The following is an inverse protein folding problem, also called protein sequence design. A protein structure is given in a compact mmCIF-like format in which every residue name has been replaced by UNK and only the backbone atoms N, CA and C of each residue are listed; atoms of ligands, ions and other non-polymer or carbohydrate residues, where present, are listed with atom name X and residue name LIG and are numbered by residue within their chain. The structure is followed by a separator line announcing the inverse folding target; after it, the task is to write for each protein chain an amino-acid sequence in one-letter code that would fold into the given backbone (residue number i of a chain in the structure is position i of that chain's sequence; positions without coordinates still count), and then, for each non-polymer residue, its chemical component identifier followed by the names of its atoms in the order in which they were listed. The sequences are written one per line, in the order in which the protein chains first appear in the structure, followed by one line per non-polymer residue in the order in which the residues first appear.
data_IF_803005950022
#
_entry.id   IF_803005950022
#
_cell.length_a   1.000
_cell.length_b   1.000
_cell.length_c   1.000
_cell.angle_alpha   90.00
_cell.angle_beta   90.00
_cell.angle_gamma   90.00
#
_symmetry.space_group_name_H-M   'P 1'
#
loop_
_entity.id
_entity.type
_entity.pdbx_description
1 polymer ?
#
# COMPACT_ATOMS: atom_id res chain seq x y z
N UNK A 1 8.72 9.89 16.61
CA UNK A 1 7.93 9.97 15.27
C UNK A 1 6.78 10.61 15.67
N UNK A 2 6.69 11.76 14.26
CA UNK A 2 5.72 12.56 14.35
C UNK A 2 4.05 12.00 13.82
N UNK A 3 4.02 11.22 12.84
CA UNK A 3 3.53 10.59 12.20
C UNK A 3 2.62 8.67 12.66
N UNK A 4 1.69 8.25 13.20
CA UNK A 4 1.94 6.91 12.54
C UNK A 4 0.50 6.90 12.24
N UNK A 5 0.76 5.86 11.61
CA UNK A 5 0.18 5.03 10.59
C UNK A 5 -0.10 3.43 10.73
N UNK A 6 -2.01 3.50 10.15
CA UNK A 6 -2.29 2.04 10.42
C UNK A 6 -3.21 2.31 9.13
N UNK A 7 -2.18 0.71 8.29
CA UNK A 7 -3.13 0.58 6.95
C UNK A 7 -3.07 -0.84 6.76
N UNK A 8 -4.67 -0.58 6.24
CA UNK A 8 -5.75 -2.03 6.01
C UNK A 8 -5.11 -3.32 5.19
N UNK A 9 -3.75 -3.53 4.73
CA UNK A 9 -3.45 -3.66 3.70
C UNK A 9 -1.87 -3.38 3.22
N UNK A 10 -0.99 -4.51 3.04
CA UNK A 10 0.22 -4.33 2.68
C UNK A 10 0.78 -3.21 1.52
N UNK A 11 0.06 -3.35 0.58
CA UNK A 11 0.67 -2.59 -0.53
C UNK A 11 0.14 -0.97 -0.15
N UNK A 12 -1.12 -1.13 -0.07
CA UNK A 12 -1.50 0.34 0.67
C UNK A 12 -0.71 1.26 1.54
N UNK A 13 -0.13 0.15 2.81
CA UNK A 13 0.62 0.77 3.31
C UNK A 13 1.91 1.42 2.75
N UNK A 14 2.75 0.67 1.97
CA UNK A 14 3.41 0.96 0.76
C UNK A 14 3.49 2.35 0.29
N UNK A 15 2.00 2.36 -0.43
CA UNK A 15 1.48 3.57 -1.13
C UNK A 15 1.59 5.15 0.04
N UNK A 16 1.09 4.83 1.04
CA UNK A 16 1.14 5.61 2.51
C UNK A 16 2.41 6.12 2.63
N UNK A 17 3.37 5.37 2.62
CA UNK A 17 4.58 5.76 3.42
C UNK A 17 5.31 6.33 1.94
N UNK A 18 5.16 6.01 0.83
CA UNK A 18 5.93 6.75 -0.19
C UNK A 18 5.05 8.36 -0.77
N UNK A 19 3.66 8.32 -0.05
CA UNK A 19 3.42 9.74 0.07
C UNK A 19 4.16 10.48 0.90
N UNK A 20 4.25 10.28 1.88
CA UNK A 20 5.05 10.60 3.14
C UNK A 20 6.31 11.16 2.88
N UNK A 21 7.26 10.36 2.31
CA UNK A 21 8.56 10.35 1.64
C UNK A 21 8.36 11.26 0.93
N UNK A 22 7.60 11.90 -0.06
CA UNK A 22 7.44 12.88 -0.81
C UNK A 22 7.51 13.78 -0.53
N UNK A 23 6.57 13.90 0.46
CA UNK A 23 6.61 14.83 1.16
C UNK A 23 7.29 15.81 2.29
N UNK A 24 8.18 14.97 2.49
CA UNK A 24 9.84 14.85 3.20
C UNK A 24 9.69 14.36 4.63
N UNK A 25 8.85 13.30 4.79
CA UNK A 25 9.63 12.86 6.06
C UNK A 25 9.92 11.25 5.79
N UNK A 26 10.97 11.10 6.34
CA UNK A 26 11.40 9.68 6.54
C UNK A 26 10.22 9.14 7.02
N UNK A 27 10.27 7.74 6.29
CA UNK A 27 9.16 7.10 6.61
C UNK A 27 9.33 4.93 6.90
N UNK A 28 9.13 4.55 7.45
CA UNK A 28 9.26 3.45 7.93
C UNK A 28 7.94 2.43 7.80
N UNK A 29 7.74 1.46 6.97
CA UNK A 29 6.68 0.53 6.86
C UNK A 29 7.08 -0.71 7.78
N UNK A 30 6.30 -1.25 8.33
CA UNK A 30 6.32 -2.57 9.54
C UNK A 30 5.62 -3.27 9.13
N UNK A 31 5.85 -4.92 9.42
CA UNK A 31 4.95 -6.06 8.45
C UNK A 31 4.22 -6.57 9.76
N UNK A 32 2.72 -6.22 10.05
CA UNK A 32 2.26 -6.10 11.37
C UNK A 32 2.84 -5.33 12.35
N UNK A 33 2.20 -5.68 13.78
CA UNK A 33 2.75 -4.84 15.25
C UNK A 33 4.02 -5.56 15.39
N UNK A 34 5.04 -4.55 15.25
CA UNK A 34 6.77 -5.10 15.76
C UNK A 34 6.55 -5.17 17.47
N UNK A 35 7.09 -5.65 17.84
CA UNK A 35 7.42 -6.10 19.09
C UNK A 35 8.30 -5.14 20.17
N UNK A 36 9.42 -4.98 19.47
CA UNK A 36 10.18 -3.42 19.61
C UNK A 36 9.96 -2.19 19.44
N UNK A 37 10.35 -1.14 19.83
CA UNK A 37 10.63 0.11 18.88
C UNK A 37 11.84 0.18 18.25
N UNK A 38 12.46 0.03 18.15
CA UNK A 38 13.57 0.07 17.69
C UNK A 38 13.75 0.15 16.14
N UNK A 39 12.54 -0.45 15.45
CA UNK A 39 12.50 -0.23 14.30
C UNK A 39 11.99 1.01 13.93
N UNK A 40 12.01 2.06 14.76
CA UNK A 40 11.20 3.30 13.85
C UNK A 40 12.12 4.43 14.82
N UNK A 41 13.54 3.98 14.98
CA UNK A 41 14.49 4.63 15.26
C UNK A 41 14.66 5.51 13.92
N UNK A 42 14.82 7.10 14.28
CA UNK A 42 14.94 7.74 13.50
C UNK A 42 14.15 8.10 12.00
N UNK A 43 12.71 7.57 12.57
CA UNK A 43 11.41 7.73 11.39
C UNK A 43 10.73 8.85 11.63
N UNK A 44 10.46 10.07 10.73
CA UNK A 44 9.51 10.43 11.39
C UNK A 44 7.77 10.49 11.21
N UNK A 45 8.01 9.26 10.69
CA UNK A 45 6.57 8.42 10.10
C UNK A 45 6.84 7.39 10.51
N UNK A 46 5.44 6.16 11.28
CA UNK A 46 5.87 4.76 10.69
C UNK A 46 4.41 4.41 10.70
N UNK A 47 4.55 3.70 9.26
CA UNK A 47 3.30 2.46 8.64
C UNK A 47 3.29 1.08 9.42
N UNK A 48 2.00 0.88 10.04
CA UNK A 48 2.00 -0.78 10.96
C UNK A 48 0.92 -1.09 9.37
N UNK A 49 1.50 -2.14 8.83
CA UNK A 49 0.89 -2.78 7.57
C UNK A 49 0.36 -3.71 8.27
N UNK A 50 -1.09 -3.78 8.51
CA UNK A 50 -1.95 -4.92 8.98
C UNK A 50 -2.35 -5.53 7.14
N UNK A 51 -3.21 -7.05 7.87
CA UNK A 51 -3.62 -7.76 6.71
C UNK A 51 -5.26 -7.80 7.08
N UNK A 52 -5.96 -6.51 7.17
CA UNK A 52 -7.42 -6.37 8.39
C UNK A 52 -8.25 -6.13 7.59
N UNK A 53 -8.19 -5.93 6.14
CA UNK A 53 -9.66 -5.27 5.01
C UNK A 53 -10.34 -6.23 5.12
N UNK A 54 -10.08 -7.38 4.96
CA UNK A 54 -11.34 -8.39 4.93
C UNK A 54 -11.56 -9.66 5.56
N UNK A 55 -10.97 -9.29 7.13
CA UNK A 55 -11.16 -10.23 8.45
C UNK A 55 -12.35 -9.80 8.78
N UNK A 56 -12.60 -10.70 10.23
CA UNK A 56 -14.00 -9.95 10.93
C UNK A 56 -13.52 -8.74 11.86
N UNK A 57 -14.75 -7.69 11.86
CA UNK A 57 -14.41 -7.01 12.19
C UNK A 57 -13.93 -6.61 13.75
N UNK A 58 -14.06 -7.48 14.28
CA UNK A 58 -13.85 -8.11 15.36
C UNK A 58 -12.30 -7.94 15.60
N UNK A 59 -11.66 -8.45 14.73
CA UNK A 59 -10.36 -8.92 14.81
C UNK A 59 -9.48 -7.95 14.14
N UNK A 60 -10.07 -6.89 13.11
CA UNK A 60 -9.68 -6.05 12.68
C UNK A 60 -9.63 -4.75 13.84
N UNK A 61 -10.42 -4.94 14.68
CA UNK A 61 -10.97 -3.29 15.48
C UNK A 61 -9.57 -3.86 16.47
N UNK A 62 -9.17 -5.19 16.99
CA UNK A 62 -7.99 -5.76 18.36
C UNK A 62 -6.52 -5.20 17.21
N UNK A 63 -6.39 -6.10 16.04
CA UNK A 63 -5.35 -5.60 15.72
C UNK A 63 -5.03 -3.60 15.45
N UNK A 64 -6.28 -2.98 15.01
CA UNK A 64 -5.39 -1.75 15.09
C UNK A 64 -5.46 -1.44 16.26
N UNK A 65 -5.79 -1.83 17.58
CA UNK A 65 -5.73 -0.86 18.81
C UNK A 65 -4.24 -1.33 19.38
N UNK A 66 -4.07 -2.77 18.94
CA UNK A 66 -2.70 -3.56 19.20
C UNK A 66 -1.82 -2.49 18.05
N UNK A 67 -1.91 -2.27 17.07
CA UNK A 67 -0.92 -1.17 16.49
C UNK A 67 -1.45 0.38 16.97
N UNK A 68 -2.30 1.13 17.20
CA UNK A 68 -2.48 2.59 17.81
C UNK A 68 -1.55 2.23 19.22
N UNK A 69 -1.35 1.28 20.30
CA UNK A 69 -0.67 1.26 21.40
C UNK A 69 0.78 1.47 21.12
N UNK A 70 1.21 0.70 20.23
CA UNK A 70 2.08 0.32 19.79
C UNK A 70 2.90 1.96 19.21
N UNK A 71 2.46 2.34 18.52
CA UNK A 71 2.12 3.40 17.39
C UNK A 71 2.51 5.12 18.80
N UNK A 72 1.42 4.79 19.73
CA UNK A 72 1.44 5.88 21.06
C UNK A 72 2.81 5.32 21.85
N UNK A 73 3.25 4.31 22.37
CA UNK A 73 4.30 4.34 23.47
C UNK A 73 5.46 4.64 21.85
N UNK A 74 5.68 4.64 21.11
CA UNK A 74 6.48 5.61 20.11
C UNK A 74 6.67 6.79 19.81
N UNK A 75 5.52 6.90 20.50
CA UNK A 75 5.40 8.89 20.44
C UNK A 75 4.91 9.74 19.33
N UNK A 76 3.46 8.42 18.76
CA UNK A 76 3.57 9.37 17.69
C UNK A 76 2.34 10.59 17.74
N UNK A 77 2.62 11.50 17.47
CA UNK A 77 1.83 13.25 17.74
C UNK A 77 0.04 12.89 17.15
N UNK A 78 0.19 12.60 15.88
CA UNK A 78 -1.14 12.48 15.39
C UNK A 78 -0.96 10.80 14.61
N UNK A 79 -2.13 10.03 14.76
CA UNK A 79 -2.65 8.71 13.91
C UNK A 79 -3.38 9.14 12.90
N UNK A 80 -3.12 8.01 11.87
CA UNK A 80 -3.59 7.96 10.42
C UNK A 80 -4.22 6.28 10.01
N UNK A 81 -5.42 6.39 9.58
CA UNK A 81 -5.87 4.77 9.54
C UNK A 81 -6.02 4.96 7.75
N UNK A 82 -5.18 4.49 7.44
CA UNK A 82 -5.28 4.00 5.63
C UNK A 82 -5.70 2.58 5.72
N UNK A 83 -6.63 3.27 4.25
CA UNK A 83 -7.92 1.99 3.39
C UNK A 83 -7.58 2.48 2.06
N UNK A 84 -8.40 1.62 1.42
CA UNK A 84 -8.07 1.55 0.13
C UNK A 84 -8.90 3.03 -0.67
N UNK A 85 -8.29 3.45 -1.65
CA UNK A 85 -8.58 4.62 -2.27
C UNK A 85 -10.00 4.77 -3.61
N UNK A 86 -10.30 3.30 -3.16
CA UNK A 86 -11.66 2.31 -3.66
C UNK A 86 -12.40 2.42 -2.43
N UNK A 87 -12.51 2.56 -1.69
CA UNK A 87 -13.17 2.21 -0.31
C UNK A 87 -13.75 1.03 0.08
N UNK A 88 -13.25 0.12 -0.68
CA UNK A 88 -13.12 -1.36 -0.62
C UNK A 88 -14.14 -2.03 0.89
N UNK A 89 -15.22 -1.51 1.11
CA UNK A 89 -15.86 -1.55 2.03
C UNK A 89 -17.62 -2.00 2.28
N UNK A 90 -17.91 -3.14 2.38
CA UNK A 90 -19.19 -3.27 2.91
C UNK A 90 -19.96 -2.81 3.61
N UNK A 91 -21.56 -2.92 3.82
CA UNK A 91 -21.88 -2.78 5.02
C UNK A 91 -21.94 -3.61 6.23
N UNK A 92 -21.07 -4.43 6.03
CA UNK A 92 -20.27 -5.58 6.52
C UNK A 92 -18.66 -5.28 6.92
N UNK A 93 -17.84 -4.44 6.53
CA UNK A 93 -16.57 -3.77 6.16
C UNK A 93 -16.08 -3.34 7.55
N UNK A 94 -14.68 -2.71 7.49
CA UNK A 94 -13.94 -2.78 8.52
C UNK A 94 -13.87 -0.97 8.76
N UNK A 95 -13.76 0.02 7.61
CA UNK A 95 -13.61 1.30 7.80
C UNK A 95 -14.38 1.95 9.25
N UNK A 96 -15.56 1.47 9.02
CA UNK A 96 -16.68 2.14 10.32
C UNK A 96 -15.86 1.77 11.33
N UNK A 97 -16.13 0.48 11.88
CA UNK A 97 -15.81 -0.51 13.67
C UNK A 97 -14.72 -0.07 13.35
N UNK A 98 -13.01 -0.03 12.61
CA UNK A 98 -12.19 0.16 13.22
C UNK A 98 -11.67 1.96 13.60
N UNK A 99 -12.49 2.96 12.62
CA UNK A 99 -12.66 4.04 12.77
C UNK A 99 -12.88 4.76 14.48
N UNK A 100 -14.55 3.98 14.88
CA UNK A 100 -14.64 4.20 16.01
C UNK A 100 -14.09 3.46 17.04
N UNK A 101 -13.56 2.46 16.94
CA UNK A 101 -12.51 1.99 17.64
C UNK A 101 -11.33 3.21 18.34
N UNK A 102 -11.00 3.36 17.24
CA UNK A 102 -9.53 4.53 17.26
C UNK A 102 -9.95 5.94 17.29
N UNK A 103 -11.36 5.89 17.47
CA UNK A 103 -12.01 7.73 18.01
C UNK A 103 -12.00 7.02 19.48
N UNK A 104 -12.37 6.28 20.01
CA UNK A 104 -12.73 6.33 21.39
C UNK A 104 -11.67 6.18 21.86
N UNK A 105 -10.50 5.26 21.59
CA UNK A 105 -9.51 5.18 22.17
C UNK A 105 -8.96 6.31 22.33
N UNK A 106 -8.30 6.86 21.29
CA UNK A 106 -7.89 8.65 21.38
C UNK A 106 -8.83 9.36 22.14
N UNK A 107 -9.90 9.24 22.90
CA UNK A 107 -10.62 10.01 23.33
C UNK A 107 -11.24 11.56 21.82
N UNK A 108 -10.91 11.30 20.70
CA UNK A 108 -11.20 11.63 19.59
C UNK A 108 -12.81 11.71 19.51
N UNK A 109 -13.01 12.87 19.21
CA UNK A 109 -14.96 13.18 18.76
C UNK A 109 -15.05 13.36 17.12
N UNK A 110 -14.09 13.56 16.19
CA UNK A 110 -14.07 13.95 15.07
C UNK A 110 -13.24 13.41 14.39
N UNK A 111 -13.02 13.25 13.20
CA UNK A 111 -12.24 12.32 11.73
C UNK A 111 -12.92 13.05 10.23
N UNK A 112 -11.76 13.00 9.48
CA UNK A 112 -12.45 12.84 8.45
C UNK A 112 -12.52 11.31 7.72
N UNK A 113 -13.67 11.09 6.67
CA UNK A 113 -12.54 10.14 5.70
C UNK A 113 -12.88 10.40 4.04
N UNK A 114 -11.75 10.30 3.56
CA UNK A 114 -11.20 10.41 2.33
C UNK A 114 -10.26 10.04 1.41
N UNK A 115 -11.10 9.16 1.19
CA UNK A 115 -10.34 7.61 -0.31
C UNK A 115 -9.91 8.71 -1.55
N UNK A 116 -10.24 9.72 -1.28
CA UNK A 116 -9.83 10.54 -3.04
C UNK A 116 -8.41 10.25 -3.40
N UNK A 117 -7.74 10.08 -4.55
CA UNK A 117 -6.57 10.03 -5.17
C UNK A 117 -6.56 10.65 -6.38
N UNK A 118 -6.58 11.88 -7.09
CA UNK A 118 -6.42 12.34 -8.33
C UNK A 118 -5.71 11.76 -8.62
N UNK A 119 -4.42 11.62 -8.69
CA UNK A 119 -3.19 11.20 -9.17
C UNK A 119 -3.98 9.72 -9.83
N UNK A 120 -4.48 8.93 -9.11
CA UNK A 120 -4.41 7.54 -9.84
C UNK A 120 -5.97 7.53 -10.12
N UNK A 121 -6.71 9.03 -10.40
CA UNK A 121 -8.01 8.61 -11.34
C UNK A 121 -9.18 8.18 -10.01
N UNK A 122 -8.85 8.68 -8.50
CA UNK A 122 -10.25 8.44 -7.67
C UNK A 122 -10.55 9.65 -7.33
N UNK A 123 -11.61 10.18 -7.56
CA UNK A 123 -12.15 11.97 -7.60
C UNK A 123 -13.34 11.49 -6.47
N UNK A 124 -14.00 12.69 -5.40
CA UNK A 124 -15.48 12.45 -4.74
C UNK A 124 -16.06 13.63 -4.71
N UNK A 125 -17.07 13.80 -5.14
CA UNK A 125 -17.88 14.48 -5.60
C UNK A 125 -19.16 14.87 -5.14
N UNK A 126 -19.60 15.61 -4.29
CA UNK A 126 -21.05 15.55 -3.49
C UNK A 126 -21.01 14.24 -2.68
N UNK A 127 -20.14 13.34 -1.95
CA UNK A 127 -19.85 12.44 -1.51
C UNK A 127 -19.57 11.07 -2.78
N UNK A 128 -19.79 11.21 -3.96
CA UNK A 128 -19.89 10.02 -4.94
C UNK A 128 -18.46 10.13 -5.05
N UNK A 129 -17.85 8.62 -5.40
CA UNK A 129 -16.44 8.29 -4.93
C UNK A 129 -16.68 7.62 -6.75
N UNK A 130 -15.49 8.35 -7.70
CA UNK A 130 -15.74 8.06 -9.39
C UNK A 130 -13.89 6.83 -9.73
N UNK A 131 -14.43 6.56 -10.34
CA UNK A 131 -13.59 5.94 -10.54
C UNK A 131 -12.74 6.40 -12.34
N UNK A 132 -11.79 7.01 -12.53
CA UNK A 132 -12.17 7.52 -13.82
C UNK A 132 -12.75 8.37 -14.04
N UNK A 133 -13.23 7.80 -15.31
CA UNK A 133 -14.75 8.78 -15.45
C UNK A 133 -16.03 8.16 -15.28
N UNK A 134 -15.75 6.92 -14.65
CA UNK A 134 -17.00 6.35 -14.16
C UNK A 134 -17.57 6.15 -12.66
N UNK A 135 -18.57 6.22 -12.06
CA UNK A 135 -19.09 6.33 -10.76
C UNK A 135 -18.58 4.85 -9.95
N UNK A 136 -18.39 4.46 -8.56
CA UNK A 136 -17.92 3.53 -8.24
C UNK A 136 -18.73 2.27 -8.65
N UNK A 137 -19.83 2.47 -8.57
CA UNK A 137 -20.59 1.26 -8.29
C UNK A 137 -21.09 1.10 -10.04
N UNK A 138 -20.74 1.77 -10.96
CA UNK A 138 -20.50 1.99 -12.42
C UNK A 138 -19.26 1.31 -12.50
N UNK A 139 -18.46 1.09 -11.93
CA UNK A 139 -16.62 0.49 -12.40
C UNK A 139 -16.59 -1.05 -12.19
N UNK A 140 -15.25 -1.50 -12.39
CA UNK A 140 -15.20 -2.60 -12.09
C UNK A 140 -15.08 -3.19 -10.56
N UNK A 141 -14.92 -1.93 -9.65
CA UNK A 141 -15.49 -2.41 -8.16
C UNK A 141 -16.92 -3.06 -8.09
N UNK A 142 -17.78 -2.47 -8.78
CA UNK A 142 -18.75 -3.27 -8.51
C UNK A 142 -18.79 -4.40 -8.18
N UNK A 143 -18.79 -5.39 -8.92
CA UNK A 143 -18.79 -7.26 -8.68
C UNK A 143 -16.82 -7.59 -8.18
N UNK A 144 -16.18 -6.72 -7.38
CA UNK A 144 -15.39 -7.09 -6.68
C UNK A 144 -15.44 -8.16 -6.05
N UNK A 145 -14.97 -9.46 -5.99
CA UNK A 145 -14.94 -10.52 -5.26
C UNK A 145 -15.29 -10.98 -4.49
N UNK A 146 -14.56 -9.77 -3.14
CA UNK A 146 -14.13 -9.57 -1.90
C UNK A 146 -14.99 -8.51 -1.29
N UNK A 147 -15.18 -7.43 -2.00
CA UNK A 147 -15.76 -6.31 -1.33
C UNK A 147 -16.53 -5.64 -2.76
N UNK A 148 -17.76 -5.99 -2.81
CA UNK A 148 -18.49 -5.62 -4.37
C UNK A 148 -18.99 -4.47 -4.13
N UNK A 149 -18.39 -3.03 -4.29
CA UNK A 149 -18.64 -1.54 -4.16
C UNK A 149 -20.14 -1.16 -4.88
N UNK A 150 -21.66 -1.51 -4.71
CA UNK A 150 -22.81 -1.01 -5.59
C UNK A 150 -23.13 0.17 -5.07
N UNK A 151 -22.61 1.13 -4.03
CA UNK A 151 -22.90 2.25 -3.87
C UNK A 151 -21.60 3.62 -3.91
N UNK A 152 -21.70 3.96 -4.88
CA UNK A 152 -21.15 5.45 -4.63
C UNK A 152 -21.29 6.30 -4.03
N UNK A 153 -21.92 6.45 -3.17
CA UNK A 153 -22.66 7.33 -2.39
C UNK A 153 -21.44 6.92 -0.69
N UNK A 154 -20.16 7.68 -0.29
CA UNK A 154 -19.83 7.37 0.38
C UNK A 154 -20.50 7.36 2.07
N UNK A 155 -20.65 8.52 1.79
CA UNK A 155 -21.73 9.35 3.24
C UNK A 155 -23.10 7.90 3.84
N UNK A 156 -23.52 7.28 2.82
CA UNK A 156 -24.26 5.98 3.38
C UNK A 156 -23.57 4.85 3.46
N UNK A 157 -22.28 4.73 2.92
CA UNK A 157 -21.49 3.27 2.60
C UNK A 157 -21.50 3.63 4.31
N UNK A 158 -20.07 4.33 4.48
CA UNK A 158 -19.98 4.68 5.43
C UNK A 158 -20.65 4.74 7.08
N UNK A 159 -22.03 5.26 7.07
CA UNK A 159 -23.21 5.57 7.87
C UNK A 159 -24.20 4.14 8.27
N UNK A 160 -23.82 2.84 7.09
CA UNK A 160 -23.85 1.59 7.62
C UNK A 160 -23.13 0.77 8.75
N UNK A 161 -22.00 1.00 8.51
CA UNK A 161 -21.08 0.21 9.28
C UNK A 161 -20.55 1.55 10.76
N UNK A 162 -21.27 2.01 10.89
CA UNK A 162 -21.27 2.72 12.02
C UNK A 162 -22.45 3.49 12.90
N UNK A 163 -22.42 3.58 14.18
CA UNK A 163 -23.34 3.98 14.85
C UNK A 163 -23.41 5.80 15.33
N UNK A 164 -22.43 6.05 14.75
CA UNK A 164 -21.94 7.62 14.82
C UNK A 164 -22.90 8.42 13.68
N UNK A 165 -22.96 9.54 13.39
CA UNK A 165 -23.08 10.47 12.66
C UNK A 165 -22.06 10.36 11.75
N UNK A 166 -22.14 10.58 10.17
CA UNK A 166 -21.63 10.68 9.04
C UNK A 166 -22.16 11.97 8.27
N UNK A 167 -21.09 12.64 8.54
CA UNK A 167 -21.46 14.05 7.34
C UNK A 167 -20.43 13.90 6.26
N UNK A 168 -21.03 15.55 5.02
CA UNK A 168 -19.97 15.48 4.38
C UNK A 168 -19.36 17.20 4.29
N UNK A 169 -18.04 17.20 4.03
CA UNK A 169 -17.57 18.53 3.28
C UNK A 169 -17.90 18.53 1.84
N UNK A 170 -18.73 19.04 1.40
CA UNK A 170 -18.76 19.15 -0.26
C UNK A 170 -17.49 19.66 -0.80
N UNK A 171 -17.19 20.13 -1.93
CA UNK A 171 -16.09 20.48 -2.84
C UNK A 171 -16.36 21.90 -2.94
N UNK A 172 -17.58 22.32 -3.01
CA UNK A 172 -18.26 23.62 -2.84
C UNK A 172 -17.24 24.67 -1.69
N UNK A 173 -17.30 23.51 -0.42
CA UNK A 173 -16.00 24.27 0.34
C UNK A 173 -14.89 24.09 0.51
N UNK A 174 -14.94 22.80 -0.36
CA UNK A 174 -12.75 22.45 -0.22
C UNK A 174 -11.99 23.44 -1.27
N UNK A 175 -12.58 23.60 -1.93
CA UNK A 175 -12.44 24.55 -3.10
C UNK A 175 -11.55 26.00 -2.84
N UNK A 176 -11.93 26.81 -1.24
CA UNK A 176 -11.81 27.61 -0.68
C UNK A 176 -10.79 27.42 0.84
N UNK A 177 -9.94 26.07 0.29
CA UNK A 177 -8.94 26.07 0.99
C UNK A 177 -8.96 25.97 2.86
N UNK A 178 -8.25 25.49 3.48
CA UNK A 178 -7.64 24.80 4.56
C UNK A 178 -8.77 25.38 5.49
N UNK A 179 -8.79 27.12 5.52
CA UNK A 179 -9.51 27.82 6.85
C UNK A 179 -10.94 27.32 7.21
N UNK A 180 -11.48 27.17 5.56
CA UNK A 180 -12.80 26.90 4.64
C UNK A 180 -13.01 25.82 5.55
N UNK A 181 -12.51 24.24 4.60
CA UNK A 181 -12.20 23.21 5.27
C UNK A 181 -12.31 23.10 7.08
N UNK A 182 -11.67 23.46 7.55
CA UNK A 182 -11.79 23.56 9.02
C UNK A 182 -12.82 24.45 9.46
N UNK A 183 -13.28 25.05 9.61
CA UNK A 183 -14.48 25.87 9.93
C UNK A 183 -15.84 24.82 9.72
N UNK A 184 -15.55 23.98 8.24
CA UNK A 184 -16.78 23.13 8.09
C UNK A 184 -16.67 21.84 9.27
N UNK A 185 -15.46 21.41 9.48
CA UNK A 185 -14.79 20.39 10.41
C UNK A 185 -15.35 21.41 12.12
N UNK A 186 -15.28 21.94 12.67
CA UNK A 186 -15.37 22.75 13.84
C UNK A 186 -17.00 22.44 14.18
N UNK A 187 -18.04 22.86 12.87
CA UNK A 187 -19.41 23.09 12.47
C UNK A 187 -19.73 21.49 12.50
N UNK A 188 -19.59 20.64 11.59
CA UNK A 188 -19.62 19.44 11.56
C UNK A 188 -19.60 18.24 13.19
N UNK A 189 -18.68 18.72 13.53
CA UNK A 189 -18.07 18.18 15.20
C UNK A 189 -19.17 18.98 16.17
N UNK A 190 -19.64 20.18 16.39
CA UNK A 190 -20.28 20.75 16.85
C UNK A 190 -21.72 20.52 17.09
N UNK A 191 -22.36 20.21 15.54
CA UNK A 191 -23.44 19.34 14.95
C UNK A 191 -23.60 17.65 15.36
N UNK A 192 -22.46 17.31 16.05
CA UNK A 192 -22.35 16.05 16.84
C UNK A 192 -21.90 14.94 16.01
N UNK A 193 -21.85 15.16 14.42
CA UNK A 193 -20.93 14.59 13.13
C UNK A 193 -19.77 13.91 14.17
N UNK A 194 -19.57 12.97 13.78
CA UNK A 194 -17.93 12.22 14.52
C UNK A 194 -17.05 12.13 13.03
N UNK A 195 -17.66 11.33 12.04
CA UNK A 195 -16.76 11.37 10.54
C UNK A 195 -17.54 12.31 9.51
N UNK A 196 -16.50 12.76 8.66
CA UNK A 196 -16.97 13.80 7.33
C UNK A 196 -16.39 13.13 6.04
N UNK A 197 -17.06 12.72 5.32
CA UNK A 197 -16.73 12.45 3.86
C UNK A 197 -16.29 13.82 3.68
N UNK A 198 -15.18 13.72 2.93
CA UNK A 198 -14.39 15.26 2.43
C UNK A 198 -14.39 14.84 0.71
N UNK A 199 -15.37 16.10 -0.51
CA UNK A 199 -14.66 16.06 -1.63
C UNK A 199 -13.58 15.94 -1.82
N UNK A 200 -13.11 15.46 -3.02
CA UNK A 200 -11.46 15.91 -3.93
C UNK A 200 -11.44 15.56 -4.68
N UNK A 201 -11.07 16.29 -5.96
CA UNK A 201 -11.28 16.04 -7.57
C UNK A 201 -9.55 16.78 -7.57
N UNK A 202 -8.91 16.80 -7.50
CA UNK A 202 -7.36 17.42 -7.70
C UNK A 202 -6.71 17.29 -6.32
N UNK A 203 -5.35 17.37 -7.03
CA UNK A 203 -4.08 16.86 -5.76
C UNK A 203 -4.09 18.37 -4.68
N UNK A 204 -4.39 19.87 -5.18
CA UNK A 204 -4.40 20.69 -4.42
C UNK A 204 -5.57 20.87 -3.52
N UNK A 205 -6.23 19.96 -3.82
CA UNK A 205 -7.71 19.67 -2.83
C UNK A 205 -6.92 19.04 -1.67
N UNK A 206 -6.52 17.48 -2.01
CA UNK A 206 -5.56 17.13 -0.85
C UNK A 206 -4.91 17.61 -0.36
N UNK A 207 -4.10 18.66 -0.34
CA UNK A 207 -3.28 19.68 0.08
C UNK A 207 -3.99 20.24 1.13
N UNK A 208 -5.02 21.10 0.95
CA UNK A 208 -5.63 21.74 1.62
C UNK A 208 -6.42 21.05 2.77
N UNK A 209 -7.11 20.20 2.39
CA UNK A 209 -7.68 18.94 3.31
C UNK A 209 -6.84 18.77 4.58
N UNK A 210 -5.50 18.17 3.65
CA UNK A 210 -4.30 17.69 4.91
C UNK A 210 -3.84 18.89 5.51
N UNK A 211 -3.89 20.01 5.12
CA UNK A 211 -3.59 21.31 5.90
C UNK A 211 -4.55 21.21 6.98
N UNK A 212 -5.70 21.30 6.72
CA UNK A 212 -7.01 21.71 7.60
C UNK A 212 -7.05 20.38 8.60
N UNK A 213 -6.50 19.37 8.56
CA UNK A 213 -6.13 18.20 9.53
C UNK A 213 -5.17 18.32 10.61
N UNK A 214 -4.43 19.80 10.41
CA UNK A 214 -3.73 19.96 11.45
C UNK A 214 -4.26 19.92 13.03
N UNK A 215 -3.71 19.10 14.00
CA UNK A 215 -4.22 19.25 15.48
C UNK A 215 -5.54 18.01 15.53
N UNK A 216 -6.17 17.60 14.43
CA UNK A 216 -6.76 16.36 14.38
C UNK A 216 -6.04 14.84 15.17
N UNK A 217 -6.74 14.58 16.31
CA UNK A 217 -5.76 12.96 16.69
C UNK A 217 -5.88 12.23 15.90
N UNK A 218 -7.20 11.98 14.75
CA UNK A 218 -7.01 10.72 13.91
C UNK A 218 -7.67 11.39 12.78
N UNK A 219 -7.24 10.89 11.55
CA UNK A 219 -7.02 10.93 10.40
C UNK A 219 -7.75 9.81 9.50
N UNK A 220 -8.73 9.81 8.99
CA UNK A 220 -8.74 8.21 8.41
C UNK A 220 -8.83 8.70 6.60
N UNK A 221 -8.32 7.84 5.67
CA UNK A 221 -8.31 8.06 4.53
C UNK A 221 -7.46 6.84 3.63
N UNK A 222 -7.43 7.52 1.92
CA UNK A 222 -6.48 6.46 1.12
C UNK A 222 -5.16 7.43 1.25
N UNK A 223 -4.12 7.42 0.97
CA UNK A 223 -3.13 7.69 0.96
C UNK A 223 -3.08 8.81 0.19
N UNK A 224 -3.71 9.84 -0.60
CA UNK A 224 -3.39 11.26 -0.67
C UNK A 224 -3.35 12.41 0.03
N UNK A 225 -4.28 12.07 1.17
CA UNK A 225 -4.07 13.34 2.28
C UNK A 225 -3.09 12.93 2.70
N UNK A 226 -1.85 11.80 3.03
CA UNK A 226 -0.87 12.07 3.36
C UNK A 226 0.01 13.09 3.14
N UNK A 227 -0.26 13.63 1.46
CA UNK A 227 0.93 14.54 1.39
C UNK A 227 0.43 16.09 1.69
N UNK A 228 -0.51 16.02 2.11
CA UNK A 228 -1.19 17.69 2.91
C UNK A 228 -0.22 17.74 4.55
N UNK A 229 -0.33 16.60 5.31
CA UNK A 229 0.07 16.12 6.51
C UNK A 229 1.65 16.87 6.83
N UNK A 230 2.39 16.98 6.00
CA UNK A 230 3.77 17.12 6.96
C UNK A 230 3.92 18.36 7.21
N UNK A 231 3.37 19.80 5.76
CA UNK A 231 3.53 21.00 5.84
C UNK A 231 3.08 21.57 7.77
N UNK A 232 1.66 20.44 8.06
CA UNK A 232 1.54 20.88 9.66
C UNK A 232 2.39 20.53 10.54
N UNK A 233 3.79 19.79 10.63
CA UNK A 233 4.49 19.52 11.14
C UNK A 233 5.68 20.65 11.06
N UNK A 234 5.99 20.99 10.16
CA UNK A 234 6.76 21.95 9.76
C UNK A 234 6.41 23.33 9.97
N UNK A 235 5.32 23.65 10.00
CA UNK A 235 4.29 25.22 10.68
C UNK A 235 4.85 24.87 11.68
N UNK A 236 4.32 23.93 12.48
CA UNK A 236 4.76 24.27 14.34
C UNK A 236 6.33 23.70 14.25
N UNK A 237 7.38 23.42 13.58
CA UNK A 237 8.64 23.36 13.61
C UNK A 237 9.23 21.75 14.02
N UNK A 238 8.28 21.28 13.98
CA UNK A 238 8.59 19.61 14.38
C UNK A 238 9.28 18.81 13.45
N UNK A 239 9.05 19.68 12.38
CA UNK A 239 9.71 18.50 10.84
C UNK A 239 10.49 20.04 10.36
N UNK A 240 12.15 19.29 9.87
CA UNK A 240 12.73 20.24 9.18
C UNK A 240 12.38 20.05 8.12
N UNK A 241 12.79 20.98 6.75
CA UNK A 241 12.74 21.03 5.63
C UNK A 241 14.12 20.29 5.18
N UNK A 242 13.58 19.25 4.05
CA UNK A 242 14.65 17.99 4.14
C UNK A 242 14.72 17.25 2.35
N UNK A 243 15.82 17.24 1.71
CA UNK A 243 15.62 16.70 0.32
C UNK A 243 16.17 14.87 0.30
N UNK A 244 16.57 14.60 1.69
CA UNK A 244 16.77 13.38 2.22
C UNK A 244 16.46 12.38 2.65
N UNK A 245 14.86 12.36 2.59
CA UNK A 245 13.88 12.16 3.46
C UNK A 245 13.75 10.19 2.42
N UNK A 246 13.97 10.30 1.19
CA UNK A 246 13.94 9.26 0.32
C UNK A 246 15.32 8.34 -0.10
N UNK A 247 16.30 8.91 0.41
CA UNK A 247 17.78 8.50 0.62
C UNK A 247 17.86 7.11 1.32
N UNK A 248 18.03 5.93 0.66
CA UNK A 248 18.46 4.60 1.31
C UNK A 248 19.71 4.39 1.10
N UNK A 249 20.26 3.52 1.86
CA UNK A 249 21.64 2.76 2.01
C UNK A 249 21.95 1.94 0.45
N UNK A 250 22.81 2.22 0.11
CA UNK A 250 23.49 1.75 -1.01
C UNK A 250 22.91 -0.06 -0.68
N UNK A 251 22.63 -0.80 -1.53
CA UNK A 251 22.64 -2.15 -1.40
C UNK A 251 22.96 -2.75 -2.40
N UNK A 252 24.14 -3.64 -2.31
CA UNK A 252 25.18 -3.91 -3.52
C UNK A 252 24.60 -5.55 -3.71
N UNK A 253 24.88 -6.28 -4.26
CA UNK A 253 24.30 -7.66 -5.27
C UNK A 253 23.28 -7.99 -6.66
N UNK A 254 23.01 -8.68 -6.84
CA UNK A 254 22.40 -9.25 -7.95
C UNK A 254 21.12 -8.98 -7.71
N UNK A 255 20.60 -8.89 -9.04
CA UNK A 255 19.24 -8.91 -8.89
C UNK A 255 18.22 -9.08 -9.53
N UNK A 256 16.89 -9.84 -9.13
CA UNK A 256 16.33 -10.63 -9.79
C UNK A 256 14.52 -9.47 -9.93
N UNK A 257 13.91 -10.21 -10.37
CA UNK A 257 12.39 -9.94 -10.66
C UNK A 257 11.56 -11.46 -10.71
N UNK A 258 10.36 -11.31 -9.98
CA UNK A 258 9.56 -12.01 -9.20
C UNK A 258 8.15 -11.26 -9.89
N UNK A 259 7.00 -12.12 -10.20
CA UNK A 259 5.92 -11.69 -10.91
C UNK A 259 4.86 -12.51 -11.06
N UNK A 260 4.52 -12.63 -10.09
CA UNK A 260 3.19 -13.60 -9.66
C UNK A 260 1.80 -13.24 -10.16
N UNK A 261 1.76 -11.85 -10.53
CA UNK A 261 0.51 -10.87 -11.03
C UNK A 261 -0.27 -11.17 -12.34
N UNK A 262 -1.32 -11.83 -12.51
CA UNK A 262 -1.81 -12.01 -14.12
C UNK A 262 -2.86 -10.46 -14.54
N UNK A 263 -2.36 -9.77 -13.79
CA UNK A 263 -3.13 -7.99 -14.13
C UNK A 263 -2.70 -7.37 -15.56
N UNK A 264 -3.46 -7.37 -16.52
CA UNK A 264 -3.32 -6.84 -17.68
C UNK A 264 -1.80 -5.35 -17.44
N UNK A 265 -1.61 -4.97 -16.21
CA UNK A 265 -0.52 -4.30 -16.49
C UNK A 265 0.68 -5.03 -16.08
N UNK A 266 0.84 -6.39 -15.29
CA UNK A 266 1.90 -7.49 -15.10
C UNK A 266 2.21 -7.94 -16.44
N UNK A 267 1.10 -8.29 -17.11
CA UNK A 267 1.60 -8.98 -17.91
C UNK A 267 2.01 -7.86 -19.20
N UNK A 268 1.77 -6.95 -19.71
CA UNK A 268 2.16 -5.61 -20.34
C UNK A 268 4.01 -5.31 -20.18
N UNK A 269 4.58 -5.53 -18.45
CA UNK A 269 5.41 -5.48 -17.98
C UNK A 269 6.45 -6.85 -18.12
N UNK A 270 6.00 -7.99 -18.20
CA UNK A 270 6.54 -9.08 -18.70
C UNK A 270 6.83 -8.93 -19.77
N UNK A 271 6.15 -9.02 -21.12
CA UNK A 271 6.23 -8.96 -22.01
C UNK A 271 7.21 -7.85 -22.65
N UNK A 272 6.98 -6.63 -22.23
CA UNK A 272 8.37 -5.56 -22.42
C UNK A 272 9.72 -6.11 -21.99
N UNK A 273 9.99 -6.76 -20.65
CA UNK A 273 11.04 -7.09 -20.09
C UNK A 273 11.64 -7.96 -21.06
N UNK A 274 10.65 -9.32 -21.86
CA UNK A 274 11.04 -10.38 -22.44
C UNK A 274 11.50 -9.97 -23.62
N UNK A 275 11.20 -8.80 -24.26
CA UNK A 275 11.74 -8.80 -25.71
C UNK A 275 13.53 -8.60 -25.54
N UNK A 276 13.49 -7.81 -24.20
CA UNK A 276 15.13 -7.79 -24.24
C UNK A 276 15.99 -8.24 -23.60
N UNK A 277 15.31 -9.16 -21.86
CA UNK A 277 16.07 -10.01 -20.87
C UNK A 277 15.75 -11.15 -20.95
N UNK A 278 16.32 -12.10 -20.20
CA UNK A 278 15.67 -13.61 -19.49
C UNK A 278 14.47 -13.23 -19.19
N UNK A 279 13.21 -14.12 -19.68
CA UNK A 279 11.94 -14.24 -18.92
C UNK A 279 12.24 -15.84 -18.81
N UNK A 280 11.59 -16.04 -17.00
CA UNK A 280 11.10 -17.83 -17.20
C UNK A 280 9.96 -17.80 -16.92
N UNK A 281 8.98 -18.27 -17.32
CA UNK A 281 7.36 -18.74 -16.83
C UNK A 281 7.58 -20.03 -16.03
N UNK A 282 6.83 -19.90 -14.93
CA UNK A 282 6.66 -20.84 -13.80
C UNK A 282 4.96 -21.38 -14.04
N UNK A 283 4.99 -22.51 -14.90
CA UNK A 283 3.38 -23.03 -15.33
C UNK A 283 3.19 -24.12 -13.72
N UNK A 284 2.01 -23.97 -13.45
CA UNK A 284 1.81 -24.51 -11.91
C UNK A 284 1.29 -25.95 -12.51
N UNK A 285 0.97 -25.99 -13.61
CA UNK A 285 0.53 -27.66 -13.74
C UNK A 285 1.99 -28.57 -14.28
N UNK A 286 3.11 -27.83 -14.24
CA UNK A 286 4.15 -28.63 -14.89
C UNK A 286 4.60 -29.23 -13.58
N UNK A 287 4.28 -28.60 -12.23
CA UNK A 287 5.10 -28.98 -11.04
C UNK A 287 4.10 -29.75 -10.01
N UNK A 288 4.71 -30.59 -9.50
CA UNK A 288 3.62 -31.45 -8.40
C UNK A 288 2.98 -30.63 -7.20
N UNK A 289 4.27 -29.83 -6.90
CA UNK A 289 4.41 -28.99 -5.09
C UNK A 289 5.24 -27.99 -5.76
N UNK A 290 5.26 -26.81 -4.76
CA UNK A 290 5.79 -25.56 -5.15
C UNK A 290 7.35 -26.19 -5.15
N UNK A 291 7.65 -27.19 -4.54
CA UNK A 291 9.40 -26.84 -4.74
C UNK A 291 9.96 -27.42 -5.80
N UNK A 292 9.24 -28.32 -6.42
CA UNK A 292 9.79 -28.94 -7.84
C UNK A 292 9.08 -27.39 -8.61
N UNK A 293 8.17 -26.53 -8.54
CA UNK A 293 8.01 -25.09 -9.17
C UNK A 293 8.92 -24.85 -9.17
N UNK A 294 9.79 -24.45 -7.61
CA UNK A 294 10.71 -22.66 -7.51
C UNK A 294 12.11 -23.58 -8.01
N UNK A 295 12.55 -24.98 -7.81
CA UNK A 295 13.41 -25.62 -8.15
C UNK A 295 13.72 -25.40 -9.90
N UNK A 296 12.69 -25.95 -10.58
CA UNK A 296 12.84 -25.86 -11.88
C UNK A 296 12.98 -24.28 -12.53
N UNK A 297 12.47 -23.29 -12.22
CA UNK A 297 12.51 -22.06 -12.33
C UNK A 297 14.42 -21.56 -11.79
N UNK A 298 14.63 -22.40 -10.55
CA UNK A 298 15.98 -21.66 -10.22
C UNK A 298 17.20 -22.57 -11.51
N UNK A 299 16.79 -23.64 -11.94
CA UNK A 299 17.61 -24.09 -12.77
C UNK A 299 17.60 -23.35 -14.11
N UNK A 300 16.29 -23.04 -14.61
CA UNK A 300 16.23 -22.28 -16.08
C UNK A 300 17.08 -20.72 -15.94
N UNK A 301 17.39 -20.56 -14.41
CA UNK A 301 18.27 -18.76 -14.26
C UNK A 301 19.06 -18.98 -13.72
N UNK A 302 20.05 -20.32 -13.93
CA UNK A 302 21.24 -20.44 -12.84
C UNK A 302 22.62 -20.13 -13.53
N UNK A 303 22.50 -19.79 -14.52
CA UNK A 303 23.62 -19.28 -16.09
C UNK A 303 23.57 -17.71 -15.68
N UNK A 304 22.11 -17.18 -15.49
CA UNK A 304 22.05 -15.61 -15.53
C UNK A 304 22.20 -15.38 -14.30
N UNK A 305 21.88 -16.15 -13.08
CA UNK A 305 22.63 -15.95 -11.61
C UNK A 305 23.68 -15.71 -11.22
N UNK A 306 24.45 -16.88 -11.64
CA UNK A 306 26.16 -16.82 -11.55
C UNK A 306 26.53 -15.69 -12.18
N UNK A 307 26.67 -15.51 -13.56
CA UNK A 307 27.13 -13.93 -14.09
C UNK A 307 26.45 -12.85 -14.07
N UNK A 308 25.80 -12.57 -12.87
CA UNK A 308 25.20 -11.27 -12.04
C UNK A 308 24.30 -10.89 -12.92
N UNK A 309 23.77 -11.90 -13.87
CA UNK A 309 22.63 -10.82 -14.95
C UNK A 309 20.95 -10.52 -14.71
N UNK A 310 20.59 -9.80 -14.73
CA UNK A 310 18.90 -9.66 -13.97
C UNK A 310 18.22 -10.64 -15.02
N UNK A 311 17.37 -10.92 -14.43
CA UNK A 311 16.19 -12.16 -14.89
C UNK A 311 15.24 -12.09 -14.63
N UNK A 312 13.97 -12.19 -15.16
CA UNK A 312 12.43 -12.35 -14.73
C UNK A 312 11.90 -13.81 -14.49
N UNK A 313 11.19 -14.08 -13.36
CA UNK A 313 10.77 -15.39 -13.12
C UNK A 313 9.21 -14.91 -13.43
N UNK A 314 7.82 -15.26 -13.72
CA UNK A 314 6.77 -14.72 -13.75
C UNK A 314 5.98 -16.24 -13.76
N UNK A 315 4.88 -16.18 -12.90
CA UNK A 315 3.89 -17.06 -12.89
C UNK A 315 2.59 -16.37 -13.80
N UNK A 316 2.84 -15.03 -14.29
CA UNK A 316 1.91 -14.33 -15.15
C UNK A 316 1.36 -14.70 -16.61
N UNK A 317 0.06 -15.39 -16.17
CA UNK A 317 -0.63 -15.98 -17.88
C UNK A 317 -2.04 -15.24 -18.52
N UNK A 318 -2.20 -15.74 -19.40
CA UNK A 318 -3.73 -14.85 -19.83
C UNK A 318 -4.69 -15.43 -19.14
N UNK A 319 -5.89 -14.75 -19.01
CA UNK A 319 -7.00 -15.44 -18.84
C UNK A 319 -7.81 -15.96 -18.96
N UNK A 320 -7.55 -16.80 -20.45
CA UNK A 320 -7.71 -18.18 -20.23
C UNK A 320 -6.91 -19.53 -20.16
N UNK A 321 -5.93 -18.71 -19.75
CA UNK A 321 -4.86 -20.09 -18.99
C UNK A 321 -4.97 -20.26 -17.59
N UNK A 322 -5.52 -19.17 -17.00
CA UNK A 322 -5.58 -18.76 -15.57
C UNK A 322 -6.69 -19.83 -15.49
N UNK A 323 -7.44 -19.50 -16.21
CA UNK A 323 -9.11 -20.43 -16.01
C UNK A 323 -9.08 -21.78 -16.28
N UNK A 324 -7.77 -22.55 -17.03
CA UNK A 324 -7.83 -23.62 -17.04
C UNK A 324 -6.51 -24.60 -16.00
N UNK A 325 -5.94 -23.52 -15.49
CA UNK A 325 -5.27 -23.72 -14.17
C UNK A 325 -6.39 -24.15 -12.80
N UNK A 326 -7.21 -23.05 -13.07
CA UNK A 326 -8.26 -23.08 -11.82
C UNK A 326 -8.92 -24.21 -11.96
N UNK A 327 -9.23 -24.41 -13.27
CA UNK A 327 -10.45 -25.82 -13.40
C UNK A 327 -9.85 -26.67 -12.96
N UNK A 328 -8.37 -26.94 -12.85
CA UNK A 328 -7.64 -28.35 -12.44
C UNK A 328 -7.22 -28.57 -11.59
N UNK A 329 -6.67 -27.25 -10.99
CA UNK A 329 -6.26 -27.11 -9.37
C UNK A 329 -6.85 -26.65 -8.18
N UNK A 330 -8.75 -26.01 -9.25
CA UNK A 330 -8.98 -24.76 -7.76
C UNK A 330 -8.09 -23.75 -7.61
N UNK A 331 -9.07 -22.68 -7.56
CA UNK A 331 -8.85 -21.21 -7.36
C UNK A 331 -7.79 -21.12 -6.13
N UNK A 332 -8.13 -21.16 -5.36
CA UNK A 332 -7.30 -21.76 -3.74
C UNK A 332 -6.19 -22.19 -3.82
N UNK A 333 -6.03 -23.40 -4.13
CA UNK A 333 -4.43 -24.21 -4.31
C UNK A 333 -3.43 -23.70 -5.23
N UNK A 334 -4.23 -23.57 -6.13
CA UNK A 334 -3.28 -22.52 -7.26
C UNK A 334 -3.01 -21.49 -7.07
N UNK A 335 -3.31 -20.37 -6.10
CA UNK A 335 -2.83 -19.41 -5.44
C UNK A 335 -1.81 -19.92 -5.07
N UNK A 336 -2.19 -20.70 -3.90
CA UNK A 336 -1.17 -21.00 -2.55
C UNK A 336 0.09 -21.58 -2.95
N UNK A 337 -0.62 -22.24 -4.01
CA UNK A 337 1.16 -23.10 -5.02
C UNK A 337 2.22 -22.35 -5.28
N UNK A 338 1.62 -21.23 -6.38
CA UNK A 338 2.73 -20.05 -6.45
C UNK A 338 2.82 -19.05 -5.69
N UNK A 339 2.02 -18.84 -4.47
CA UNK A 339 2.61 -17.69 -3.65
C UNK A 339 3.48 -18.81 -2.91
N UNK A 340 3.52 -19.97 -2.01
CA UNK A 340 4.66 -20.65 -1.65
C UNK A 340 5.91 -20.88 -2.60
N UNK A 341 5.72 -21.44 -4.18
CA UNK A 341 6.89 -21.17 -4.97
C UNK A 341 7.84 -20.08 -4.60
N UNK A 342 7.29 -18.72 -5.18
CA UNK A 342 8.26 -17.41 -5.14
C UNK A 342 8.31 -17.22 -3.89
N UNK A 343 7.66 -17.54 -2.77
CA UNK A 343 8.63 -17.93 -1.08
C UNK A 343 9.86 -18.30 -1.30
N UNK A 344 9.91 -19.43 -1.41
CA UNK A 344 10.73 -20.51 -2.09
C UNK A 344 11.68 -19.72 -2.60
N UNK A 345 11.70 -19.53 -3.85
CA UNK A 345 12.41 -18.93 -5.14
C UNK A 345 13.10 -17.61 -4.47
N UNK A 346 12.78 -17.01 -3.47
CA UNK A 346 13.06 -15.68 -2.85
C UNK A 346 14.38 -15.74 -1.77
N UNK A 347 14.04 -17.02 -0.95
CA UNK A 347 14.70 -17.42 -0.17
C UNK A 347 16.33 -18.07 -0.78
N UNK A 348 15.86 -18.64 -2.00
CA UNK A 348 16.64 -19.20 -2.17
C UNK A 348 18.01 -18.34 -3.23
N UNK A 349 16.76 -17.51 -3.70
CA UNK A 349 17.93 -16.58 -4.64
C UNK A 349 18.42 -15.08 -3.50
N UNK A 350 17.78 -14.86 -2.73
CA UNK A 350 18.56 -14.06 -1.53
C UNK A 350 19.87 -14.86 -0.94
N UNK A 351 19.96 -15.86 -0.22
CA UNK A 351 21.20 -16.75 -0.27
C UNK A 351 22.04 -17.33 -1.07
N UNK A 352 21.83 -17.00 -2.33
CA UNK A 352 23.08 -16.76 -3.61
C UNK A 352 23.14 -15.62 -3.69
N UNK A 353 23.13 -14.72 -3.17
CA UNK A 353 23.51 -13.07 -3.21
C UNK A 353 22.37 -11.88 -3.91
N UNK A 354 21.51 -12.84 -4.20
CA UNK A 354 20.27 -11.55 -4.98
C UNK A 354 20.11 -10.48 -3.64
N UNK A 355 20.40 -9.50 -3.96
CA UNK A 355 20.14 -8.59 -2.99
C UNK A 355 19.06 -7.08 -3.18
N UNK A 356 18.63 -7.03 -4.38
CA UNK A 356 18.02 -6.24 -5.20
C UNK A 356 17.02 -6.83 -6.22
N UNK A 357 15.45 -7.38 -5.67
CA UNK A 357 14.72 -7.68 -5.82
C UNK A 357 12.94 -7.00 -6.33
N UNK A 358 12.71 -7.00 -7.25
CA UNK A 358 11.46 -5.91 -7.30
C UNK A 358 10.86 -7.56 -7.60
N UNK A 359 9.22 -7.36 -7.21
CA UNK A 359 7.78 -8.70 -6.27
C UNK A 359 6.84 -7.71 -6.98
N UNK A 360 6.31 -8.33 -8.27
CA UNK A 360 4.87 -7.91 -8.94
C UNK A 360 3.62 -8.77 -8.45
N UNK A 361 2.51 -8.23 -8.02
CA UNK A 361 2.01 -9.09 -7.31
C UNK A 361 1.82 -8.99 -5.41
N UNK A 362 0.24 -8.91 -5.44
CA UNK A 362 -0.21 -8.45 -3.51
C UNK A 362 0.55 -9.24 -2.95
N UNK A 363 -0.17 -10.37 -3.43
CA UNK A 363 -0.14 -12.03 -2.55
C UNK A 363 1.31 -12.34 -2.42
N UNK A 364 1.84 -12.03 -3.79
CA UNK A 364 3.37 -12.76 -3.84
C UNK A 364 4.15 -12.15 -2.99
N UNK A 365 3.75 -10.55 -3.34
CA UNK A 365 5.15 -9.16 -2.53
C UNK A 365 5.21 -9.78 -0.88
N UNK A 366 3.41 -10.08 -0.44
CA UNK A 366 3.59 -10.51 1.28
C UNK A 366 4.02 -11.91 1.42
N UNK A 367 4.01 -13.07 0.59
CA UNK A 367 4.74 -14.70 0.91
C UNK A 367 6.08 -14.30 0.62
N UNK A 368 6.88 -13.47 -0.18
CA UNK A 368 8.00 -13.13 -0.26
C UNK A 368 9.12 -12.12 0.97
N UNK A 369 7.94 -11.43 1.51
CA UNK A 369 8.51 -10.21 2.79
C UNK A 369 8.51 -11.22 3.83
N UNK A 370 7.70 -12.36 3.87
CA UNK A 370 7.31 -13.38 4.81
C UNK A 370 8.22 -14.51 4.96
N UNK A 371 8.83 -14.75 4.22
CA UNK A 371 9.70 -15.75 3.89
C UNK A 371 10.73 -15.40 3.78
N UNK A 372 11.33 -14.19 3.48
CA UNK A 372 12.69 -13.73 3.97
C UNK A 372 12.92 -12.96 4.98
N UNK A 373 11.32 -13.22 6.19
CA UNK A 373 12.04 -12.60 7.36
C UNK A 373 11.82 -11.04 7.55
N UNK A 374 11.63 -10.66 6.63
CA UNK A 374 11.38 -9.02 6.63
C UNK A 374 10.68 -8.45 7.59
N UNK A 375 10.49 -7.41 9.01
CA UNK A 375 10.04 -6.89 9.53
C UNK A 375 9.51 -5.71 9.34
N UNK A 376 10.53 -5.28 8.87
CA UNK A 376 10.29 -3.60 8.77
C UNK A 376 11.12 -3.17 7.33
N UNK A 377 10.37 -2.34 6.38
CA UNK A 377 10.99 -1.63 5.30
C UNK A 377 11.20 0.43 5.45
N UNK A 378 12.50 0.80 5.25
CA UNK A 378 12.69 1.99 4.93
C UNK A 378 12.05 2.48 3.80
N UNK A 379 11.30 3.49 3.57
CA UNK A 379 10.79 3.87 2.01
C UNK A 379 11.78 5.00 1.97
N UNK A 380 11.94 4.92 0.29
CA UNK A 380 12.82 5.24 -0.71
C UNK A 380 12.36 6.33 -2.03
N UNK A 381 13.22 6.09 -3.17
CA UNK A 381 12.55 6.97 -4.19
C UNK A 381 11.38 6.46 -4.79
N UNK A 382 10.43 6.58 -5.13
CA UNK A 382 9.43 6.65 -6.14
C UNK A 382 9.96 6.18 -7.51
N UNK A 383 9.51 5.02 -7.84
CA UNK A 383 9.91 4.15 -9.22
C UNK A 383 9.02 4.65 -9.69
N UNK A 384 7.60 4.72 -10.08
CA UNK A 384 6.39 4.64 -10.58
C UNK A 384 5.02 4.94 -9.58
N UNK A 385 4.14 5.83 -9.79
CA UNK A 385 3.24 5.89 -8.75
C UNK A 385 3.09 4.78 -8.12
N UNK A 386 2.67 5.16 -6.24
CA UNK A 386 2.64 4.24 -5.40
C UNK A 386 3.78 3.15 -5.32
N UNK A 387 4.53 3.22 -5.92
CA UNK A 387 5.61 2.13 -5.85
C UNK A 387 7.17 2.36 -5.62
N UNK A 388 7.36 2.55 -4.36
CA UNK A 388 9.51 2.87 -4.14
C UNK A 388 10.10 2.34 -4.19
N UNK A 389 11.20 2.03 -4.31
CA UNK A 389 12.37 1.55 -3.45
C UNK A 389 12.28 1.94 -2.35
N UNK A 390 12.51 0.11 -1.58
CA UNK A 390 12.64 -0.12 -0.44
C UNK A 390 13.78 -0.59 0.68
N UNK A 391 14.27 -0.65 1.38
CA UNK A 391 15.43 -1.00 1.79
C UNK A 391 14.75 -1.88 3.39
N UNK A 392 14.72 -3.06 3.56
CA UNK A 392 14.87 -4.24 4.70
C UNK A 392 15.75 -3.63 5.57
N UNK A 393 14.75 -3.21 7.03
CA UNK A 393 15.86 -2.93 8.16
C UNK A 393 15.74 -4.39 8.92
N UNK A 394 17.57 -4.45 9.01
CA UNK A 394 17.04 -6.01 9.96
C UNK A 394 18.85 -6.21 9.75
N UNK A 395 19.82 -7.14 10.15
CA UNK A 395 20.85 -7.90 9.55
C UNK A 395 21.27 -7.99 8.40
N UNK A 396 20.22 -8.13 7.06
CA UNK A 396 20.38 -8.66 6.01
C UNK A 396 19.76 -7.47 4.98
N UNK A 397 20.94 -6.59 4.31
CA UNK A 397 20.68 -5.33 3.68
C UNK A 397 19.63 -6.34 2.27
N UNK A 398 18.64 -5.63 1.57
CA UNK A 398 17.73 -6.13 0.61
C UNK A 398 16.93 -5.14 0.12
N UNK A 399 17.31 -4.70 -1.24
CA UNK A 399 16.48 -3.58 -1.74
C UNK A 399 15.36 -4.28 -1.92
N UNK A 400 14.05 -3.76 -2.11
CA UNK A 400 13.01 -4.13 -2.26
C UNK A 400 12.61 -3.78 -3.07
N UNK A 401 11.51 -3.65 -4.08
CA UNK A 401 10.63 -2.93 -4.66
C UNK A 401 9.23 -3.66 -4.80
N UNK A 402 7.81 -3.64 -4.12
CA UNK A 402 6.83 -4.64 -3.59
C UNK A 402 5.60 -3.66 -4.84
N UNK A 403 5.36 -4.12 -5.67
CA UNK A 403 4.04 -3.73 -6.57
C UNK A 403 2.81 -4.32 -6.25
N UNK A 404 1.78 -3.48 -6.38
CA UNK A 404 0.42 -4.18 -6.85
C UNK A 404 0.03 -4.91 -8.25
N UNK A 405 -0.17 -5.63 -8.74
CA UNK A 405 -0.45 -6.27 -9.75
C UNK A 405 -0.71 -5.01 -10.86
N UNK A 406 -1.38 -4.07 -10.44
CA UNK A 406 -2.29 -2.85 -11.27
C UNK A 406 -1.21 -1.66 -11.75
N UNK A 407 -0.02 -1.59 -10.91
CA UNK A 407 0.39 -0.53 -10.74
C UNK A 407 2.32 -0.75 -11.56
N UNK A 408 2.22 0.81 -11.84
CA UNK A 408 3.38 0.80 -12.92
C UNK A 408 3.43 0.94 -14.50
N UNK A 409 4.15 1.74 -14.97
CA UNK A 409 4.38 1.63 -16.11
C UNK A 409 4.74 0.59 -17.09
N UNK A 410 4.60 0.29 -18.32
CA UNK A 410 4.83 -0.98 -18.91
C UNK A 410 6.20 -1.30 -18.86
N UNK A 411 7.60 0.05 -18.95
CA UNK A 411 8.76 0.03 -18.72
C UNK A 411 8.85 -0.90 -17.07
N UNK A 412 8.38 -0.52 -16.20
CA UNK A 412 8.36 -0.96 -14.72
C UNK A 412 10.04 -1.28 -14.21
N UNK A 413 9.77 -2.96 -14.65
CA UNK A 413 10.91 -3.53 -14.13
C UNK A 413 12.33 -3.05 -14.71
N UNK A 414 12.81 -2.65 -15.69
CA UNK A 414 13.96 -2.07 -16.28
C UNK A 414 14.47 -0.52 -15.65
N UNK A 415 12.94 0.40 -15.67
CA UNK A 415 13.13 1.67 -14.85
C UNK A 415 13.47 0.95 -13.67
N UNK A 416 13.15 0.33 -12.72
CA UNK A 416 13.09 -0.67 -11.00
C UNK A 416 14.49 -0.37 -11.13
N UNK A 417 14.95 -1.35 -12.24
CA UNK A 417 17.00 -1.46 -11.92
C UNK A 417 17.51 -0.71 -12.28
N UNK A 418 17.24 0.01 -12.97
CA UNK A 418 18.20 1.25 -13.86
C UNK A 418 18.29 2.53 -12.40
N UNK A 419 17.34 2.79 -11.77
CA UNK A 419 17.32 3.12 -10.31
C UNK A 419 18.41 3.04 -9.55
N UNK A 420 18.95 1.74 -9.54
CA UNK A 420 19.81 1.62 -8.52
C UNK A 420 21.07 1.29 -8.86
N UNK A 421 22.50 2.08 -8.03
CA UNK A 421 23.58 1.97 -8.39
C UNK A 421 23.81 0.65 -9.09
N UNK A 422 24.81 0.34 -10.23
CA UNK A 422 25.08 -1.02 -11.04
C UNK A 422 26.20 -1.05 -10.31
N UNK A 423 26.32 -2.47 -9.88
CA UNK A 423 27.97 -2.40 -9.67
C UNK A 423 28.88 -2.33 -11.29
N UNK A 424 30.06 -1.83 -10.71
CA UNK A 424 30.64 -1.53 -11.68
C UNK A 424 31.61 -2.61 -11.60
N UNK A 425 31.42 -3.77 -12.94
CA UNK A 425 32.34 -4.60 -13.14
C UNK A 425 33.85 -5.01 -13.22
#
# INVERSE_FOLDING_TARGET
MLLGAIADDFTGATDLANMLVRAGMRSVQTIGVPRGIDVAAGADAVVVALKSRNIPPGDAVAQSLAALQWLQRGGARQIYFKYCSTFDSTDAGNIGPVADALLDALGAKFTIACPAFPENGRTIYLGHLFVGDALLADSPMRDHPLTPMRDSNLVRVLARQTRRRVGLVPWSVVRHGAPAIRQAFDQLAAEGVAMAIVDAIEDDDLMAIGAACAGLALVTAGSGIALGLPRNFRASGLLPERDDAAMLPEVKGKAAVLAGSCSTATRAQVAAWAANHRAVPMDPLTGDDATALARRALEAVAADLEAGRPFLIHSTADPAEVAKVQERLGRERAAALIEEAFAQLASVLVDRGVRRLVVAGGETSGAVVQALGVTALAIGPQIDPGVPWTTAIGERPLALALKSGNFGTTEFFAKALAMLPRERA
#
